data_IF_578845435192
#
_entry.id   IF_578845435192
#
_cell.length_a   1.000
_cell.length_b   1.000
_cell.length_c   1.000
_cell.angle_alpha   90.00
_cell.angle_beta   90.00
_cell.angle_gamma   90.00
#
_symmetry.space_group_name_H-M   'P 1'
#
loop_
_entity.id
_entity.type
_entity.pdbx_description
1 polymer ?
#
# COMPACT_ATOMS: atom_id res chain seq x y z
N UNK A 1 -23.54 -8.17 8.99
CA UNK A 1 -22.36 -7.88 10.20
C UNK A 1 -21.19 -7.93 9.92
N UNK A 2 -19.99 -7.27 9.51
CA UNK A 2 -18.42 -7.74 9.61
C UNK A 2 -18.13 -7.64 10.86
N UNK A 3 -17.52 -8.09 11.15
CA UNK A 3 -16.61 -8.36 12.57
C UNK A 3 -15.41 -7.73 12.19
N UNK A 4 -15.21 -6.31 12.82
CA UNK A 4 -14.16 -5.78 12.38
C UNK A 4 -13.16 -5.32 13.80
N UNK A 5 -13.16 -6.88 14.17
CA UNK A 5 -12.58 -7.09 15.03
C UNK A 5 -11.16 -6.43 15.43
N UNK A 6 -9.40 -6.34 16.09
CA UNK A 6 -8.63 -5.83 16.32
C UNK A 6 -8.20 -4.94 15.27
N UNK A 7 -8.77 -4.41 14.03
CA UNK A 7 -8.43 -3.94 13.18
C UNK A 7 -8.55 -2.22 13.47
N UNK A 8 -9.60 -2.04 14.51
CA UNK A 8 -9.25 -0.42 15.03
C UNK A 8 -7.95 -0.16 15.78
N UNK A 9 -7.72 -0.80 16.88
CA UNK A 9 -6.43 -0.94 17.47
C UNK A 9 -5.05 -0.45 16.13
N UNK A 10 -4.50 0.65 17.41
CA UNK A 10 -3.62 1.29 16.06
C UNK A 10 -1.71 0.92 16.51
N UNK A 11 -1.27 0.68 15.53
CA UNK A 11 0.38 0.39 16.08
C UNK A 11 0.93 1.68 16.87
N UNK A 12 1.09 1.84 18.17
CA UNK A 12 1.63 2.65 19.16
C UNK A 12 3.22 3.40 19.16
N UNK A 13 3.52 3.67 19.67
CA UNK A 13 5.08 3.71 20.17
C UNK A 13 6.25 2.56 20.30
N UNK A 14 5.55 1.59 20.46
CA UNK A 14 6.08 0.41 20.96
C UNK A 14 6.37 -0.50 19.54
N UNK A 15 5.72 -0.20 18.53
CA UNK A 15 5.60 -0.94 17.19
C UNK A 15 6.99 -0.01 16.73
N UNK A 16 7.47 1.31 17.06
CA UNK A 16 8.35 2.13 16.19
C UNK A 16 9.74 1.28 16.97
N UNK A 17 9.68 1.32 18.49
CA UNK A 17 11.04 0.76 19.04
C UNK A 17 11.15 -0.76 18.94
N UNK A 18 10.00 -1.73 18.53
CA UNK A 18 10.02 -2.33 18.27
C UNK A 18 10.64 -3.04 17.13
N UNK A 19 10.53 -2.03 15.58
CA UNK A 19 10.98 -2.19 14.55
C UNK A 19 12.44 -1.96 14.32
N UNK A 20 12.57 -0.71 15.67
CA UNK A 20 14.59 -0.27 15.66
C UNK A 20 15.41 -1.27 16.15
N UNK A 21 14.67 -2.46 16.32
CA UNK A 21 15.69 -3.46 17.11
C UNK A 21 15.90 -4.45 16.54
N UNK A 22 15.26 -4.52 15.18
CA UNK A 22 15.86 -5.34 13.78
C UNK A 22 17.03 -4.62 13.09
N UNK A 23 18.28 -5.82 12.93
CA UNK A 23 18.89 -4.83 11.78
C UNK A 23 18.35 -4.44 10.67
N UNK A 24 18.18 -3.31 9.74
CA UNK A 24 18.07 -3.21 8.56
C UNK A 24 18.54 -3.39 7.73
N UNK A 25 19.62 -4.27 7.72
CA UNK A 25 20.33 -5.14 6.24
C UNK A 25 19.28 -6.71 6.21
N UNK A 26 18.93 -7.11 7.08
CA UNK A 26 17.89 -8.51 7.34
C UNK A 26 16.96 -8.35 7.58
N UNK A 27 16.16 -7.16 7.24
CA UNK A 27 14.52 -7.23 7.65
C UNK A 27 14.25 -6.84 6.52
N UNK A 28 13.39 -7.87 5.57
CA UNK A 28 13.24 -7.48 4.11
C UNK A 28 11.82 -7.80 4.30
N UNK A 29 10.69 -8.18 5.09
CA UNK A 29 9.49 -7.83 4.92
C UNK A 29 8.72 -6.96 6.24
N UNK A 30 8.29 -6.87 6.15
CA UNK A 30 7.18 -6.21 7.10
C UNK A 30 5.49 -6.58 7.19
N UNK A 31 5.01 -7.43 8.05
CA UNK A 31 3.94 -7.55 7.71
C UNK A 31 2.76 -7.39 9.27
N UNK A 32 2.36 -6.08 8.71
CA UNK A 32 1.31 -5.44 10.32
C UNK A 32 0.01 -5.90 9.77
N UNK A 33 -0.78 -6.04 11.28
CA UNK A 33 -2.36 -5.83 11.27
C UNK A 33 -2.19 -5.58 12.80
N UNK A 34 -2.44 -4.32 13.32
CA UNK A 34 -3.13 -3.10 12.44
C UNK A 34 -2.47 -2.04 12.11
N UNK A 35 -2.92 -0.90 11.69
CA UNK A 35 -2.35 -0.06 11.17
C UNK A 35 -1.70 0.80 11.93
N UNK A 36 -0.59 1.49 11.18
CA UNK A 36 0.29 2.51 11.65
C UNK A 36 -0.18 3.58 12.33
N UNK A 37 -0.38 4.25 13.65
CA UNK A 37 -0.85 5.52 14.25
C UNK A 37 -0.55 6.39 13.78
N UNK A 38 -1.23 7.36 13.27
CA UNK A 38 -0.79 8.79 12.47
C UNK A 38 0.32 9.39 13.58
N UNK A 39 0.54 9.45 14.64
CA UNK A 39 1.41 10.36 15.44
C UNK A 39 2.39 9.80 15.16
N UNK A 40 2.73 8.37 14.81
CA UNK A 40 4.24 7.76 14.77
C UNK A 40 4.46 7.42 13.58
N UNK A 41 4.08 7.63 12.24
CA UNK A 41 3.71 7.33 10.95
C UNK A 41 5.53 7.76 10.24
N UNK A 42 5.84 9.16 10.69
CA UNK A 42 6.83 9.85 10.21
C UNK A 42 8.01 9.02 10.92
N UNK A 43 7.83 8.65 12.28
CA UNK A 43 9.16 8.04 12.68
C UNK A 43 9.47 6.92 12.07
N UNK A 44 8.36 5.89 11.99
CA UNK A 44 8.64 4.84 11.62
C UNK A 44 9.16 5.27 10.21
N UNK A 45 8.33 5.46 9.00
CA UNK A 45 8.83 5.35 7.74
C UNK A 45 9.86 6.14 7.33
N UNK A 46 10.56 6.65 8.64
CA UNK A 46 11.96 7.19 8.28
C UNK A 46 12.91 6.43 9.41
N UNK A 47 12.67 5.20 10.00
CA UNK A 47 13.72 4.62 10.24
C UNK A 47 14.35 3.82 8.71
N UNK A 48 15.61 3.34 9.52
CA UNK A 48 16.32 2.17 8.23
C UNK A 48 15.68 0.90 8.04
N UNK A 49 14.79 0.55 8.70
CA UNK A 49 13.92 -0.51 8.94
C UNK A 49 13.07 -0.59 7.84
N UNK A 50 12.23 0.84 8.41
CA UNK A 50 11.64 0.77 6.61
C UNK A 50 11.81 0.67 5.55
N UNK A 51 12.83 2.04 5.29
CA UNK A 51 13.26 2.13 3.79
C UNK A 51 14.30 1.28 3.28
N UNK A 52 14.53 0.21 4.24
CA UNK A 52 15.75 -0.74 3.52
C UNK A 52 14.54 -2.12 2.98
N UNK A 53 13.39 -2.39 3.89
CA UNK A 53 12.59 -3.50 4.16
C UNK A 53 11.92 -3.62 2.53
N UNK A 54 11.76 -4.73 1.40
CA UNK A 54 11.08 -4.74 0.14
C UNK A 54 10.15 -5.15 0.26
N UNK A 55 9.23 -5.59 1.30
CA UNK A 55 8.35 -6.22 1.46
C UNK A 55 7.07 -5.50 2.14
N UNK A 56 6.01 -5.05 2.09
CA UNK A 56 4.79 -4.72 2.74
C UNK A 56 4.00 -5.17 2.76
N UNK A 57 3.25 -5.98 4.20
CA UNK A 57 1.72 -6.54 3.92
C UNK A 57 0.97 -5.88 4.90
N UNK A 58 -0.19 -5.02 4.50
CA UNK A 58 -0.56 -3.92 5.65
C UNK A 58 -2.20 -4.86 5.66
N UNK A 59 -2.58 -5.40 6.92
CA UNK A 59 -4.22 -5.67 6.82
C UNK A 59 -5.10 -4.57 7.55
N UNK A 60 -4.68 -3.20 8.44
CA UNK A 60 -5.12 -2.31 8.90
C UNK A 60 -6.10 -1.83 7.98
N UNK A 61 -7.14 -0.75 8.81
CA UNK A 61 -7.75 0.48 7.56
C UNK A 61 -7.70 1.49 7.65
N UNK A 62 -7.43 1.67 6.60
CA UNK A 62 -6.84 2.97 5.95
C UNK A 62 -8.00 3.67 5.90
N UNK A 63 -7.93 4.97 6.56
CA UNK A 63 -8.86 6.18 5.83
C UNK A 63 -8.66 6.68 4.53
N UNK A 64 -9.72 7.38 3.84
CA UNK A 64 -10.07 7.76 2.71
C UNK A 64 -8.52 9.26 2.64
N UNK A 65 -8.15 9.77 3.61
CA UNK A 65 -6.87 11.15 2.77
C UNK A 65 -5.83 10.70 3.22
N UNK A 66 -5.74 9.17 4.18
CA UNK A 66 -4.20 8.60 4.44
C UNK A 66 -3.26 8.54 3.41
N UNK A 67 -2.24 9.09 3.62
CA UNK A 67 -0.86 9.52 3.00
C UNK A 67 -0.28 8.25 2.57
N UNK A 68 0.00 8.03 1.28
CA UNK A 68 0.46 6.63 0.87
C UNK A 68 2.02 6.39 0.49
N UNK A 69 2.48 7.89 -0.18
CA UNK A 69 3.44 7.98 -0.30
C UNK A 69 5.13 7.37 0.22
N UNK A 70 4.66 7.15 1.47
CA UNK A 70 5.59 5.99 2.32
C UNK A 70 5.43 4.98 2.17
N UNK A 71 4.75 4.41 1.36
CA UNK A 71 4.32 2.85 0.99
C UNK A 71 5.09 2.59 -0.95
N UNK A 72 5.23 3.55 -1.45
CA UNK A 72 5.53 3.34 -2.73
C UNK A 72 6.72 2.75 -3.17
N UNK A 73 8.28 3.08 -2.23
CA UNK A 73 9.21 2.65 -2.37
C UNK A 73 9.01 0.51 -2.33
N UNK A 74 8.54 -0.39 -1.74
CA UNK A 74 8.19 -1.33 -1.63
C UNK A 74 8.06 -2.25 -3.00
N UNK A 75 9.04 -3.27 -3.11
CA UNK A 75 8.72 -4.47 -4.51
C UNK A 75 7.69 -4.82 -4.50
N UNK A 76 7.40 -5.62 -3.36
CA UNK A 76 5.73 -6.49 -3.00
C UNK A 76 5.53 -5.35 -1.80
N UNK A 77 3.87 -5.11 -2.20
CA UNK A 77 3.12 -4.34 -1.81
C UNK A 77 1.94 -4.52 -1.76
N UNK A 78 1.48 -5.10 -0.24
CA UNK A 78 0.15 -5.38 -0.39
C UNK A 78 -0.66 -4.95 0.92
N UNK A 79 -1.46 -3.96 0.16
CA UNK A 79 -2.32 -3.27 1.15
C UNK A 79 -4.12 -3.39 1.40
N UNK A 80 -4.36 -4.36 2.11
CA UNK A 80 -5.44 -4.56 2.34
C UNK A 80 -6.60 -3.17 3.59
N UNK A 81 -8.09 -3.64 2.88
CA UNK A 81 -9.01 -2.58 3.79
C UNK A 81 -8.89 -0.93 3.55
N UNK A 82 -8.53 -0.89 2.79
CA UNK A 82 -8.63 0.46 2.39
C UNK A 82 -9.80 1.14 2.08
N UNK A 83 -10.26 2.06 2.93
CA UNK A 83 -11.92 2.27 2.59
C UNK A 83 -12.46 3.03 1.28
N UNK A 84 -12.14 4.04 0.97
CA UNK A 84 -12.37 4.61 -0.24
C UNK A 84 -10.90 5.25 -0.97
N UNK A 85 -10.11 4.88 -1.76
CA UNK A 85 -9.28 5.30 -2.42
C UNK A 85 -9.60 6.26 -3.05
N UNK A 86 -8.76 7.54 -3.40
CA UNK A 86 -8.98 8.47 -4.80
C UNK A 86 -8.56 8.02 -5.82
N UNK A 87 -8.83 8.10 -6.67
CA UNK A 87 -9.18 7.58 -8.02
C UNK A 87 -6.95 8.36 -8.31
N UNK A 88 -7.07 9.21 -7.73
CA UNK A 88 -5.46 9.70 -7.81
C UNK A 88 -4.39 8.99 -6.94
N UNK A 89 -4.92 8.46 -6.15
CA UNK A 89 -4.03 7.88 -4.91
C UNK A 89 -4.25 6.42 -5.59
N UNK A 90 -5.08 5.71 -6.24
CA UNK A 90 -5.02 4.54 -6.83
C UNK A 90 -3.80 4.46 -7.86
N UNK A 91 -4.38 5.65 -9.09
CA UNK A 91 -3.61 5.85 -10.22
C UNK A 91 -2.06 6.41 -9.80
N UNK A 92 -1.45 6.66 -8.30
CA UNK A 92 -0.03 6.50 -8.07
C UNK A 92 0.66 5.76 -7.88
N UNK A 93 0.03 4.64 -7.26
CA UNK A 93 0.72 3.28 -7.42
C UNK A 93 0.88 2.82 -8.71
N UNK A 94 -0.25 2.86 -9.52
CA UNK A 94 0.14 2.50 -11.41
C UNK A 94 1.39 3.24 -11.82
N UNK A 95 0.90 4.44 -11.63
CA UNK A 95 1.98 4.88 -12.28
C UNK A 95 3.74 5.10 -11.53
N UNK A 96 3.58 4.93 -10.23
CA UNK A 96 4.81 4.98 -9.48
C UNK A 96 5.42 3.00 -9.68
N UNK A 97 4.69 2.28 -10.21
CA UNK A 97 4.93 1.27 -11.13
C UNK A 97 5.63 1.07 -12.10
N UNK A 98 4.99 1.99 -12.49
CA UNK A 98 5.30 2.01 -14.20
C UNK A 98 6.67 2.77 -14.49
N UNK A 99 6.99 3.62 -13.75
CA UNK A 99 8.05 4.76 -13.68
C UNK A 99 9.17 4.46 -12.91
N UNK A 100 9.27 3.87 -11.62
CA UNK A 100 10.58 3.40 -11.06
C UNK A 100 10.96 2.11 -11.17
N UNK A 101 10.47 1.38 -12.36
CA UNK A 101 10.66 0.31 -13.06
C UNK A 101 11.62 -0.80 -12.13
N UNK A 102 10.80 -1.29 -11.44
CA UNK A 102 11.09 -2.22 -10.16
C UNK A 102 11.69 -3.27 -10.54
N UNK A 103 12.36 -4.11 -9.85
CA UNK A 103 13.01 -5.72 -9.98
C UNK A 103 12.18 -6.22 -10.62
N UNK A 104 12.35 -7.44 -11.55
CA UNK A 104 11.78 -8.09 -11.81
C UNK A 104 10.76 -8.80 -10.70
N UNK A 105 9.74 -9.78 -10.94
CA UNK A 105 8.37 -10.34 -9.94
C UNK A 105 7.84 -9.18 -9.18
N UNK A 106 8.54 -7.84 -8.87
CA UNK A 106 7.52 -6.98 -8.24
C UNK A 106 7.02 -6.92 -8.57
N UNK A 107 5.61 -6.50 -7.51
CA UNK A 107 3.90 -6.70 -7.09
C UNK A 107 3.39 -5.61 -6.55
N UNK A 108 2.56 -5.24 -6.85
CA UNK A 108 1.44 -4.45 -5.84
C UNK A 108 0.14 -4.97 -5.96
N UNK A 109 -0.78 -5.01 -5.06
CA UNK A 109 -2.10 -5.41 -4.30
C UNK A 109 -2.46 -4.03 -3.80
N UNK A 110 -3.90 -3.43 -3.69
CA UNK A 110 -4.97 -2.75 -3.07
C UNK A 110 -5.63 -2.90 -3.43
N UNK A 111 -6.14 -3.55 -1.96
CA UNK A 111 -7.86 -3.68 -2.11
C UNK A 111 -8.81 -2.49 -0.70
N UNK A 112 -9.65 -2.38 -1.93
CA UNK A 112 -10.60 -1.39 -1.00
C UNK A 112 -11.69 -1.91 -0.65
N UNK A 113 -12.46 -1.48 0.59
CA UNK A 113 -13.49 -2.14 1.42
C UNK A 113 -14.68 -1.38 0.48
N UNK A 114 -14.93 -0.77 -0.19
CA UNK A 114 -15.79 -0.22 -0.92
C UNK A 114 -15.88 0.14 -2.28
N UNK A 115 -16.20 0.10 -3.28
CA UNK A 115 -16.05 -0.35 -4.83
C UNK A 115 -15.51 1.09 -5.06
N UNK A 116 -13.91 0.46 -6.45
CA UNK A 116 -13.49 1.91 -6.68
C UNK A 116 -14.30 2.51 -7.89
N UNK A 117 -14.79 3.95 -7.89
CA UNK A 117 -15.21 4.78 -9.27
C UNK A 117 -14.19 4.63 -10.15
N UNK A 118 -14.48 3.57 -11.23
CA UNK A 118 -13.74 3.03 -12.05
C UNK A 118 -13.50 4.28 -13.52
N UNK A 119 -15.03 4.62 -13.68
CA UNK A 119 -14.96 5.95 -14.49
C UNK A 119 -14.03 7.37 -14.00
N UNK A 120 -13.67 7.68 -12.76
CA UNK A 120 -13.02 8.34 -12.33
C UNK A 120 -11.37 7.83 -12.19
N UNK A 121 -11.27 6.60 -12.60
CA UNK A 121 -9.70 6.10 -12.79
C UNK A 121 -9.25 6.27 -14.17
N UNK A 122 -10.17 5.67 -14.60
CA UNK A 122 -9.82 5.97 -15.98
C UNK A 122 -9.31 7.05 -16.36
N UNK A 123 -9.80 8.32 -16.46
CA UNK A 123 -9.49 9.56 -16.69
C UNK A 123 -7.86 9.82 -16.29
N UNK A 124 -7.65 9.21 -15.52
CA UNK A 124 -6.30 9.56 -15.24
C UNK A 124 -4.93 8.19 -16.29
N UNK A 125 -5.71 7.45 -17.23
CA UNK A 125 -5.01 6.60 -17.84
C UNK A 125 -4.16 7.41 -18.90
N UNK A 126 -3.18 6.99 -19.55
CA UNK A 126 -2.62 7.76 -20.81
C UNK A 126 -3.43 7.68 -21.96
N UNK A 127 -4.04 6.33 -22.31
CA UNK A 127 -4.88 5.79 -23.26
C UNK A 127 -6.15 5.78 -22.92
N UNK A 128 -7.16 5.66 -23.68
CA UNK A 128 -8.73 5.65 -23.44
C UNK A 128 -8.71 4.27 -23.43
N UNK A 129 -9.47 3.58 -22.39
CA UNK A 129 -9.23 2.39 -22.56
C UNK A 129 -10.10 1.44 -23.34
N UNK A 130 -9.78 0.74 -24.15
CA UNK A 130 -10.37 0.17 -25.40
C UNK A 130 -10.60 -0.99 -25.08
N UNK A 131 -12.21 -1.00 -24.73
CA UNK A 131 -13.20 -2.05 -23.84
C UNK A 131 -12.84 -3.63 -24.66
N UNK A 132 -11.76 -3.60 -25.49
CA UNK A 132 -11.43 -4.97 -26.80
C UNK A 132 -10.81 -6.24 -25.82
N UNK A 133 -11.11 -7.47 -26.03
CA UNK A 133 -10.51 -8.55 -25.45
C UNK A 133 -9.15 -8.21 -25.69
N UNK A 134 -8.18 -8.54 -24.40
CA UNK A 134 -6.59 -8.24 -24.92
C UNK A 134 -6.10 -9.79 -25.45
N UNK A 135 -6.89 -10.27 -25.85
CA UNK A 135 -6.56 -11.72 -26.68
C UNK A 135 -7.63 -11.81 -27.26
N UNK A 136 -7.44 -12.71 -28.53
CA UNK A 136 -8.47 -13.94 -29.02
C UNK A 136 -8.68 -15.06 -28.73
N UNK A 137 -9.22 -15.31 -28.33
CA UNK A 137 -8.79 -16.83 -28.08
C UNK A 137 -8.23 -17.91 -28.90
N UNK A 138 -6.47 -18.35 -28.83
CA UNK A 138 -6.54 -19.17 -29.92
C UNK A 138 -5.66 -20.01 -29.31
#
# INVERSE_FOLDING_TARGET
>A
MYYDGPRKVLLDASFSKLLKLFDPRNLRCISIAPRICPSIMEEVVNSEQWKNATSLQSFGIYEYDTDLEPFLHFNQLNIQHFEHPRAEKAWKFVQNFLTRNPPLESSFKVLSIADLNMDLLFKYFPVPPFNQPTENDE
#
